data_IF_080252800296
#
_entry.id   IF_080252800296
#
_cell.length_a   1.000
_cell.length_b   1.000
_cell.length_c   1.000
_cell.angle_alpha   90.00
_cell.angle_beta   90.00
_cell.angle_gamma   90.00
#
_symmetry.space_group_name_H-M   'P 1'
#
loop_
_entity.id
_entity.type
_entity.pdbx_description
1 polymer ?
#
# COMPACT_ATOMS: atom_id res chain seq x y z
N UNK A 1 -16.39 -31.33 -1.69
CA UNK A 1 -17.67 -30.36 -2.11
C UNK A 1 -17.29 -29.30 -2.36
N UNK A 2 -16.64 -28.51 -3.81
CA UNK A 2 -15.95 -27.39 -4.03
C UNK A 2 -16.67 -26.42 -4.15
N UNK A 3 -16.94 -25.74 -2.47
CA UNK A 3 -17.77 -24.39 -2.81
C UNK A 3 -17.32 -23.32 -3.62
N UNK A 4 -18.36 -22.83 -4.45
CA UNK A 4 -18.30 -22.14 -5.77
C UNK A 4 -17.68 -20.63 -4.70
N UNK A 5 -16.68 -20.03 -5.43
CA UNK A 5 -16.00 -18.98 -4.67
C UNK A 5 -17.16 -18.19 -4.96
N UNK A 6 -17.33 -17.02 -4.16
CA UNK A 6 -18.25 -15.81 -4.05
C UNK A 6 -17.26 -14.99 -4.85
N UNK A 7 -17.78 -14.25 -6.03
CA UNK A 7 -17.25 -13.46 -6.71
C UNK A 7 -17.51 -11.74 -6.39
N UNK A 8 -17.35 -11.04 -6.70
CA UNK A 8 -17.32 -9.18 -6.43
C UNK A 8 -19.20 -9.18 -7.34
N UNK A 9 -19.82 -8.67 -6.68
CA UNK A 9 -21.13 -8.35 -7.55
C UNK A 9 -20.74 -7.08 -8.59
N UNK A 10 -20.21 -6.53 -9.01
CA UNK A 10 -19.93 -5.29 -9.78
C UNK A 10 -18.64 -5.22 -10.10
N UNK A 11 -17.98 -5.21 -11.66
CA UNK A 11 -16.50 -4.53 -11.96
C UNK A 11 -16.54 -3.00 -11.46
N UNK A 12 -17.62 -2.36 -11.33
CA UNK A 12 -16.82 -1.19 -10.13
C UNK A 12 -16.79 -1.40 -8.84
N UNK A 13 -16.76 -2.24 -8.55
CA UNK A 13 -16.37 -2.87 -7.02
C UNK A 13 -15.82 -3.55 -6.97
N UNK A 14 -15.51 -4.23 -7.65
CA UNK A 14 -13.71 -5.09 -8.41
C UNK A 14 -12.80 -4.10 -7.92
N UNK A 15 -12.59 -3.09 -8.92
CA UNK A 15 -11.97 -2.56 -9.22
C UNK A 15 -11.98 -1.29 -8.67
N UNK A 16 -12.76 -0.50 -7.21
CA UNK A 16 -12.47 0.16 -6.53
C UNK A 16 -11.86 -1.05 -5.25
N UNK A 17 -12.41 -2.00 -4.78
CA UNK A 17 -11.73 -3.21 -3.57
C UNK A 17 -10.15 -2.83 -4.22
N UNK A 18 -9.85 -3.37 -5.10
CA UNK A 18 -8.72 -3.62 -5.77
C UNK A 18 -7.39 -2.55 -5.78
N UNK A 19 -8.10 -1.26 -6.16
CA UNK A 19 -7.50 -0.58 -6.23
C UNK A 19 -7.64 0.09 -4.78
N UNK A 20 -8.28 0.17 -3.79
CA UNK A 20 -8.20 1.01 -2.38
C UNK A 20 -7.01 -0.32 -1.93
N UNK A 21 -7.01 -1.75 -2.02
CA UNK A 21 -5.77 -2.43 -1.96
C UNK A 21 -4.45 -1.95 -1.96
N UNK A 22 -3.93 -1.16 -3.39
CA UNK A 22 -2.81 -0.73 -3.54
C UNK A 22 -2.90 0.91 -3.06
N UNK A 23 -3.74 1.79 -2.91
CA UNK A 23 -3.97 2.77 -2.61
C UNK A 23 -4.27 2.92 -0.99
N UNK A 24 -2.58 3.17 -0.39
CA UNK A 24 -2.35 3.43 1.12
C UNK A 24 -1.76 4.25 1.50
N UNK A 25 -1.40 4.25 2.69
CA UNK A 25 0.03 5.07 2.95
C UNK A 25 0.96 5.10 2.16
N UNK A 26 1.53 4.55 2.09
CA UNK A 26 2.32 4.26 0.28
C UNK A 26 2.26 5.48 -0.55
N UNK A 27 0.59 5.63 -0.75
CA UNK A 27 0.53 6.65 -2.02
C UNK A 27 0.56 8.12 -1.23
N UNK A 28 0.42 8.34 0.15
CA UNK A 28 0.04 9.60 0.73
C UNK A 28 1.50 9.80 1.77
N UNK A 29 2.00 9.08 1.89
CA UNK A 29 2.83 9.23 2.56
C UNK A 29 4.69 9.26 2.22
N UNK A 30 5.03 7.78 1.74
CA UNK A 30 5.94 7.40 0.78
C UNK A 30 5.99 8.17 -0.33
N UNK A 31 5.27 7.79 -1.21
CA UNK A 31 5.39 8.54 -2.23
C UNK A 31 5.88 10.19 -2.77
N UNK A 32 5.21 10.89 -1.52
CA UNK A 32 5.94 12.41 -1.28
C UNK A 32 7.39 12.83 -0.82
N UNK A 33 7.27 11.62 0.03
CA UNK A 33 8.76 11.90 0.44
C UNK A 33 9.99 11.36 -0.73
N UNK A 34 9.33 10.48 -1.43
CA UNK A 34 10.65 10.35 -2.49
C UNK A 34 10.55 10.68 -3.48
N UNK A 35 9.34 11.57 -3.60
CA UNK A 35 9.35 12.25 -4.67
C UNK A 35 10.41 13.45 -4.60
N UNK A 36 10.02 14.10 -3.33
CA UNK A 36 10.82 15.11 -2.67
C UNK A 36 12.50 14.82 -2.60
N UNK A 37 12.86 13.39 -2.36
CA UNK A 37 14.44 13.32 -2.14
C UNK A 37 15.02 13.16 -3.43
N UNK A 38 14.13 12.62 -4.67
CA UNK A 38 14.84 11.96 -5.95
C UNK A 38 14.51 13.12 -6.85
N UNK A 39 14.46 14.29 -6.88
CA UNK A 39 14.41 15.23 -7.78
C UNK A 39 12.83 15.55 -8.64
N UNK A 40 12.06 15.62 -7.75
CA UNK A 40 10.29 15.83 -8.35
C UNK A 40 9.90 15.39 -9.22
N UNK A 41 9.78 16.22 -10.27
CA UNK A 41 8.98 15.75 -11.46
C UNK A 41 9.77 14.67 -12.48
N UNK A 42 11.02 14.86 -12.91
CA UNK A 42 11.65 13.62 -13.24
C UNK A 42 11.55 12.48 -12.76
N UNK A 43 11.26 12.39 -11.21
CA UNK A 43 11.49 11.13 -10.22
C UNK A 43 10.32 10.71 -10.96
N UNK A 44 8.76 11.53 -10.95
CA UNK A 44 7.29 11.13 -10.95
C UNK A 44 7.38 10.23 -13.14
N UNK A 45 8.19 10.96 -13.86
CA UNK A 45 8.46 10.11 -14.72
C UNK A 45 8.74 9.00 -15.18
N UNK A 46 10.05 8.75 -14.43
CA UNK A 46 10.63 7.42 -14.04
C UNK A 46 9.66 6.62 -13.31
N UNK A 47 8.94 6.65 -11.80
CA UNK A 47 8.13 6.09 -11.57
C UNK A 47 6.82 5.75 -12.86
N UNK A 48 6.33 6.12 -13.10
CA UNK A 48 5.39 6.29 -14.31
C UNK A 48 6.06 5.37 -15.39
N UNK A 49 6.95 5.26 -15.77
CA UNK A 49 8.10 4.09 -16.46
C UNK A 49 8.08 2.92 -16.05
N UNK A 50 8.04 2.53 -14.19
CA UNK A 50 8.24 1.39 -13.92
C UNK A 50 7.15 0.90 -13.12
N UNK A 51 5.89 2.04 -13.39
CA UNK A 51 4.77 1.50 -13.42
C UNK A 51 4.17 0.67 -14.65
N UNK A 52 4.70 0.70 -15.94
CA UNK A 52 4.25 0.40 -16.60
C UNK A 52 4.82 -0.72 -17.02
N UNK A 53 6.63 -1.02 -16.71
CA UNK A 53 7.18 -2.34 -17.49
C UNK A 53 7.08 -3.31 -16.00
N UNK A 54 7.00 -2.90 -15.03
CA UNK A 54 7.14 -3.40 -13.57
C UNK A 54 6.42 -4.16 -13.05
N UNK A 55 5.24 -2.72 -12.53
CA UNK A 55 4.42 -3.02 -11.59
C UNK A 55 2.99 -3.40 -12.27
N UNK A 56 2.79 -3.32 -13.61
CA UNK A 56 1.53 -3.81 -14.36
C UNK A 56 1.96 -5.51 -14.86
N UNK A 57 3.40 -5.74 -15.14
CA UNK A 57 3.38 -6.85 -15.49
C UNK A 57 3.33 -8.22 -14.22
N UNK A 58 3.96 -7.36 -13.16
CA UNK A 58 3.79 -8.49 -11.73
C UNK A 58 2.49 -8.13 -11.42
N UNK A 59 1.12 -7.51 -11.34
CA UNK A 59 0.20 -7.72 -11.11
C UNK A 59 -0.41 -8.26 -12.15
N UNK A 60 -0.46 -8.65 -13.31
CA UNK A 60 -1.26 -9.26 -14.13
C UNK A 60 -0.74 -10.43 -13.84
N UNK A 61 0.61 -11.20 -13.56
CA UNK A 61 0.67 -12.37 -12.85
C UNK A 61 0.23 -12.87 -11.48
N UNK A 62 0.28 -11.97 -10.72
CA UNK A 62 -0.79 -12.29 -9.71
C UNK A 62 -2.67 -12.19 -9.62
N UNK A 63 -2.91 -11.82 -10.82
CA UNK A 63 -4.14 -11.77 -11.44
C UNK A 63 -4.41 -13.14 -11.59
N UNK A 64 -3.40 -13.48 -12.68
CA UNK A 64 -3.96 -14.76 -13.35
C UNK A 64 -3.53 -15.72 -12.56
N UNK A 65 -2.95 -15.97 -11.95
CA UNK A 65 -2.84 -16.71 -10.22
C UNK A 65 -4.27 -17.17 -9.68
N UNK A 66 -4.39 -16.03 -9.15
CA UNK A 66 -5.30 -15.94 -7.81
C UNK A 66 -6.74 -16.47 -9.25
N UNK A 67 -7.37 -15.77 -10.38
CA UNK A 67 -8.22 -15.75 -11.03
C UNK A 67 -8.14 -17.54 -11.19
N UNK A 68 -7.10 -18.18 -11.62
CA UNK A 68 -6.99 -19.67 -12.51
C UNK A 68 -6.82 -20.25 -11.04
N UNK A 69 -6.16 -19.91 -9.88
CA UNK A 69 -6.23 -20.52 -8.79
C UNK A 69 -7.42 -20.45 -8.13
N UNK A 70 -8.49 -19.35 -8.18
CA UNK A 70 -9.97 -19.71 -7.28
C UNK A 70 -9.82 -19.99 -6.00
N UNK A 71 -8.20 -19.91 -5.33
CA UNK A 71 -8.52 -20.20 -4.41
C UNK A 71 -7.78 -18.95 -3.28
N UNK A 72 -7.62 -19.41 -1.91
CA UNK A 72 -6.88 -18.98 -1.49
C UNK A 72 -4.79 -18.15 -1.90
N UNK A 73 -4.23 -17.40 -1.81
CA UNK A 73 -2.91 -17.49 -2.17
C UNK A 73 -2.18 -18.35 -2.35
N UNK A 74 -2.33 -19.28 -1.09
CA UNK A 74 -0.84 -20.51 -1.04
C UNK A 74 -1.40 -21.52 -2.03
N UNK A 75 -3.02 -21.57 -1.32
CA UNK A 75 -3.60 -23.07 -2.45
C UNK A 75 -3.26 -22.34 -4.05
N UNK A 76 -3.63 -21.39 -4.45
CA UNK A 76 -3.90 -20.85 -5.89
C UNK A 76 -2.57 -20.85 -6.94
N UNK A 77 -1.26 -21.18 -6.15
CA UNK A 77 -0.32 -21.45 -6.37
C UNK A 77 0.15 -22.87 -6.68
N UNK A 78 -0.49 -23.71 -5.99
CA UNK A 78 -0.50 -25.14 -5.83
C UNK A 78 -1.26 -25.56 -7.22
N UNK A 79 -2.94 -24.88 -7.36
CA UNK A 79 -2.94 -24.92 -8.92
C UNK A 79 -2.89 -24.75 -9.95
N UNK A 80 -2.05 -24.27 -10.16
CA UNK A 80 -1.54 -23.70 -11.69
C UNK A 80 -0.18 -24.85 -12.15
N UNK A 81 0.54 -25.68 -10.93
CA UNK A 81 1.47 -26.64 -11.17
C UNK A 81 1.23 -27.95 -10.61
N UNK A 82 2.00 -29.01 -11.13
CA UNK A 82 1.91 -30.41 -10.81
C UNK A 82 2.61 -30.32 -9.50
N UNK A 83 4.39 -29.47 -9.22
CA UNK A 83 4.93 -29.63 -8.46
C UNK A 83 4.87 -28.98 -6.99
N UNK A 84 4.18 -29.38 -6.63
CA UNK A 84 3.15 -28.97 -4.70
C UNK A 84 4.56 -27.79 -4.51
N UNK A 85 5.61 -27.65 -4.56
CA UNK A 85 6.58 -26.88 -4.13
C UNK A 85 6.29 -25.36 -4.26
N UNK A 86 6.08 -25.16 -5.37
CA UNK A 86 5.34 -23.24 -5.21
C UNK A 86 4.44 -22.26 -4.39
N UNK A 87 3.71 -24.13 -3.38
CA UNK A 87 2.81 -23.79 -2.60
C UNK A 87 3.48 -22.75 -1.77
N UNK A 88 4.99 -23.00 -1.57
CA UNK A 88 5.83 -22.15 -0.78
C UNK A 88 5.33 -20.96 -0.77
N UNK A 89 6.02 -20.41 -1.94
CA UNK A 89 5.66 -19.09 -2.48
C UNK A 89 4.17 -18.86 -2.11
N UNK A 90 2.77 -18.78 -2.62
CA UNK A 90 1.85 -18.34 -2.05
C UNK A 90 1.76 -18.37 -0.49
N UNK A 91 2.61 -18.87 0.10
CA UNK A 91 2.07 -19.19 2.03
C UNK A 91 3.18 -17.95 2.27
N UNK A 92 4.07 -17.69 1.69
CA UNK A 92 4.94 -16.68 2.33
C UNK A 92 4.23 -15.07 1.69
N UNK A 93 3.33 -14.85 0.25
CA UNK A 93 2.74 -14.09 0.41
C UNK A 93 1.56 -13.99 1.12
N UNK A 94 0.98 -15.08 2.32
CA UNK A 94 0.25 -14.55 2.99
C UNK A 94 0.71 -14.64 4.50
N UNK A 95 1.89 -14.85 4.53
CA UNK A 95 2.78 -14.87 6.27
C UNK A 95 3.37 -13.22 5.87
N UNK A 96 3.99 -12.87 5.17
CA UNK A 96 4.18 -11.56 4.65
C UNK A 96 2.63 -10.53 4.85
N UNK A 97 1.24 -10.66 3.88
CA UNK A 97 0.16 -9.93 4.52
C UNK A 97 0.09 -9.94 5.63
N UNK A 98 -0.39 -11.39 6.58
CA UNK A 98 -0.49 -11.43 8.14
C UNK A 98 0.76 -10.49 8.66
N UNK A 99 1.67 -10.67 8.56
CA UNK A 99 2.87 -9.77 9.59
C UNK A 99 2.66 -7.90 9.04
N UNK A 100 2.45 -7.71 8.06
CA UNK A 100 2.01 -6.74 7.85
C UNK A 100 1.17 -5.89 8.79
N UNK A 101 -0.34 -6.67 8.27
CA UNK A 101 -1.59 -6.40 9.29
C UNK A 101 -1.39 -5.86 10.47
N UNK A 102 -0.40 -6.79 10.96
CA UNK A 102 -0.11 -6.47 12.39
C UNK A 102 0.70 -5.20 12.73
N UNK A 103 1.54 -4.70 12.23
CA UNK A 103 2.25 -3.23 12.52
C UNK A 103 1.67 -2.05 11.75
N UNK A 104 1.05 -2.51 10.46
CA UNK A 104 0.17 -1.69 9.64
C UNK A 104 -0.75 -0.97 10.28
N UNK A 105 -1.54 -1.61 11.06
CA UNK A 105 -2.67 -1.05 12.19
C UNK A 105 -1.92 -0.39 13.40
N UNK A 106 -0.67 -0.06 13.45
CA UNK A 106 -0.43 0.64 14.65
C UNK A 106 -0.26 2.02 13.85
N UNK A 107 0.21 1.87 12.65
CA UNK A 107 0.38 3.40 11.81
C UNK A 107 -1.09 4.12 11.51
N UNK A 108 -1.84 3.19 11.24
CA UNK A 108 -3.99 3.34 11.02
C UNK A 108 -3.79 4.09 12.14
N UNK A 109 -3.60 3.21 12.89
CA UNK A 109 -4.46 4.00 14.81
C UNK A 109 -3.72 5.38 14.54
N UNK A 110 -2.76 5.67 14.69
CA UNK A 110 -1.91 7.16 14.75
C UNK A 110 -3.03 7.88 13.81
N UNK A 111 -2.96 7.70 12.72
CA UNK A 111 -3.94 8.52 11.45
C UNK A 111 -5.35 8.66 12.01
N UNK A 112 -5.89 7.74 12.94
CA UNK A 112 -7.27 8.23 13.93
C UNK A 112 -7.09 9.27 14.84
N UNK A 113 -6.20 8.70 16.37
CA UNK A 113 -5.93 9.80 16.54
C UNK A 113 -5.81 11.31 16.45
N UNK A 114 -4.52 11.77 15.36
CA UNK A 114 -4.34 12.83 14.94
C UNK A 114 -5.73 13.41 14.03
N UNK A 115 -6.90 12.69 13.56
CA UNK A 115 -8.18 13.23 13.40
C UNK A 115 -8.36 13.97 14.76
N UNK A 116 -8.47 12.94 16.05
CA UNK A 116 -8.86 13.96 17.42
C UNK A 116 -8.45 15.12 17.81
N UNK A 117 -6.85 14.98 17.41
CA UNK A 117 -5.76 15.88 18.39
C UNK A 117 -6.13 17.34 17.47
N UNK A 118 -6.11 16.90 16.22
CA UNK A 118 -6.42 18.30 15.06
C UNK A 118 -7.59 18.65 15.52
N UNK A 119 -8.92 18.04 15.69
CA UNK A 119 -10.05 18.47 16.07
C UNK A 119 -9.96 19.17 17.26
N UNK A 120 -9.21 18.66 18.60
CA UNK A 120 -9.36 19.22 19.80
C UNK A 120 -8.40 20.32 19.69
N UNK A 121 -7.64 20.56 18.84
CA UNK A 121 -6.29 21.45 18.40
C UNK A 121 -5.41 21.19 19.35
N UNK A 122 -4.82 19.96 20.12
CA UNK A 122 -3.69 19.66 20.72
C UNK A 122 -2.45 19.60 19.67
N UNK A 123 -2.39 19.76 18.31
CA UNK A 123 -1.67 20.01 17.50
C UNK A 123 -1.40 20.93 16.78
N UNK A 124 -1.36 22.20 17.73
CA UNK A 124 -1.09 23.54 18.01
C UNK A 124 0.02 24.06 18.88
N UNK A 125 1.13 24.31 18.25
CA UNK A 125 2.53 24.42 18.67
C UNK A 125 3.43 24.71 18.02
N UNK A 126 4.40 25.21 18.61
CA UNK A 126 5.68 25.01 18.00
C UNK A 126 6.14 23.80 17.02
N UNK A 127 7.46 23.67 15.97
CA UNK A 127 7.44 22.57 15.61
C UNK A 127 7.99 21.48 16.59
N UNK A 128 8.71 21.84 17.59
CA UNK A 128 9.60 21.00 19.37
C UNK A 128 8.17 20.43 19.59
N UNK A 129 7.43 21.39 19.90
CA UNK A 129 5.77 20.96 20.91
C UNK A 129 5.51 19.61 20.32
N UNK A 130 5.10 19.60 18.68
CA UNK A 130 4.67 18.75 18.09
C UNK A 130 5.74 17.62 18.00
N UNK A 131 7.12 17.98 17.19
CA UNK A 131 8.01 16.47 17.49
C UNK A 131 7.98 16.16 18.94
N UNK A 132 7.50 16.57 20.11
CA UNK A 132 7.36 16.08 21.35
C UNK A 132 6.25 15.23 21.70
N UNK A 133 4.85 15.95 21.24
CA UNK A 133 3.63 15.38 21.35
C UNK A 133 3.58 13.70 20.52
N UNK A 134 4.39 13.65 19.21
CA UNK A 134 4.44 12.46 18.74
C UNK A 134 5.13 11.42 18.87
N UNK A 135 6.64 12.28 19.69
CA UNK A 135 7.31 10.88 20.72
C UNK A 135 6.57 10.59 22.11
N UNK A 136 5.87 11.17 22.74
CA UNK A 136 5.13 11.20 23.94
C UNK A 136 3.95 10.06 23.58
N UNK A 137 3.06 10.31 22.62
CA UNK A 137 2.10 9.85 21.87
C UNK A 137 2.85 8.14 21.65
N UNK A 138 3.71 8.29 20.59
CA UNK A 138 4.37 7.00 20.02
C UNK A 138 4.97 5.95 21.38
N UNK A 139 5.30 6.64 22.23
CA UNK A 139 5.82 5.72 22.86
C UNK A 139 5.05 5.09 23.91
N UNK A 140 3.74 6.10 24.40
CA UNK A 140 2.62 5.82 25.45
C UNK A 140 1.97 4.26 25.50
N UNK A 141 1.99 3.14 26.82
CA UNK A 141 1.33 1.93 26.74
C UNK A 141 0.08 1.90 25.71
N UNK A 142 -0.79 2.97 26.35
CA UNK A 142 -2.07 3.04 26.23
C UNK A 142 -3.09 3.25 25.34
N UNK A 143 -2.61 4.78 24.82
CA UNK A 143 -2.87 5.41 23.94
C UNK A 143 -2.95 4.93 22.03
N UNK A 144 -1.90 5.11 21.54
CA UNK A 144 -2.13 3.94 20.51
C UNK A 144 -2.28 2.43 20.25
N UNK A 145 -2.09 1.51 21.04
CA UNK A 145 -2.58 0.46 21.48
C UNK A 145 -3.90 0.29 21.07
N UNK A 146 -4.81 1.26 21.73
CA UNK A 146 -6.12 1.64 22.01
C UNK A 146 -6.52 2.15 20.62
N UNK A 147 -6.29 2.76 20.03
CA UNK A 147 -6.59 3.33 18.25
C UNK A 147 -5.99 1.87 17.32
N UNK A 148 -5.27 1.21 17.68
CA UNK A 148 -4.68 -0.36 17.00
C UNK A 148 -6.03 -1.08 17.18
N UNK A 149 -6.16 -0.75 18.19
CA UNK A 149 -7.28 -2.04 18.39
C UNK A 149 -8.69 -1.68 17.76
N UNK A 150 -9.22 -0.46 17.90
CA UNK A 150 -9.96 0.08 17.25
C UNK A 150 -9.98 0.38 15.71
N UNK A 151 -9.05 0.07 15.24
CA UNK A 151 -8.56 -0.09 13.71
C UNK A 151 -9.06 -1.48 13.55
N UNK A 152 -8.29 -2.23 14.12
CA UNK A 152 -8.70 -3.57 13.96
C UNK A 152 -10.56 -4.06 14.24
N UNK A 153 -11.17 -3.73 14.92
CA UNK A 153 -12.42 -3.46 15.03
C UNK A 153 -13.24 -3.34 14.10
N UNK A 154 -12.80 -1.96 13.60
CA UNK A 154 -13.58 -1.83 12.35
C UNK A 154 -13.41 -2.37 11.35
N UNK A 155 -11.87 -2.83 10.73
CA UNK A 155 -11.94 -3.75 9.82
C UNK A 155 -12.57 -5.07 9.97
N UNK A 156 -12.56 -5.68 11.21
CA UNK A 156 -13.33 -6.77 11.46
C UNK A 156 -14.93 -6.57 11.03
N UNK A 157 -15.60 -5.56 11.54
CA UNK A 157 -17.35 -5.59 11.16
C UNK A 157 -16.99 -5.50 9.77
N UNK A 158 -16.18 -5.26 8.78
CA UNK A 158 -16.06 -5.34 7.31
C UNK A 158 -16.10 -6.65 6.98
N UNK A 159 -15.09 -7.30 7.48
CA UNK A 159 -14.39 -8.40 7.13
C UNK A 159 -15.16 -9.77 7.16
N UNK A 160 -16.56 -9.66 8.26
CA UNK A 160 -16.90 -10.95 8.77
C UNK A 160 -17.76 -10.43 7.78
N UNK A 161 -18.69 -9.76 7.37
CA UNK A 161 -19.89 -9.51 6.05
C UNK A 161 -19.48 -9.75 4.63
N UNK A 162 -18.46 -10.20 5.00
CA UNK A 162 -17.70 -11.47 3.38
C UNK A 162 -17.34 -10.18 2.20
N UNK A 163 -17.14 -10.88 0.94
CA UNK A 163 -16.54 -10.35 -0.39
C UNK A 163 -17.80 -9.18 -0.97
N UNK A 164 -18.61 -9.18 -0.93
CA UNK A 164 -19.80 -8.58 -1.48
C UNK A 164 -20.47 -7.63 -0.26
N UNK A 165 -20.98 -7.94 0.43
CA UNK A 165 -21.71 -7.11 1.41
C UNK A 165 -21.06 -6.47 2.74
N UNK A 166 -19.48 -6.92 2.53
CA UNK A 166 -18.50 -6.07 3.33
C UNK A 166 -17.48 -5.76 2.88
N UNK A 167 -16.39 -6.08 2.16
CA UNK A 167 -15.38 -5.61 1.18
C UNK A 167 -15.98 -4.69 0.15
N UNK A 168 -16.71 -4.98 -1.14
CA UNK A 168 -16.91 -4.39 -1.93
C UNK A 168 -17.38 -3.40 -1.59
N UNK A 169 -19.09 -3.50 -0.71
CA UNK A 169 -19.58 -1.90 -0.40
C UNK A 169 -18.83 -1.37 0.74
N UNK A 170 -18.11 -1.26 1.25
CA UNK A 170 -16.57 -0.25 2.28
C UNK A 170 -16.10 0.07 0.94
N UNK A 171 -15.31 -0.66 0.33
CA UNK A 171 -14.79 0.02 -1.08
C UNK A 171 -15.64 1.14 -1.68
N UNK A 172 -17.10 0.64 -2.50
CA UNK A 172 -17.53 1.87 -3.02
C UNK A 172 -18.01 2.97 -2.64
N UNK A 173 -17.85 2.66 -0.69
CA UNK A 173 -18.32 4.07 -0.36
C UNK A 173 -16.67 4.61 0.17
N UNK A 174 -15.84 4.23 0.61
CA UNK A 174 -14.49 4.74 1.32
C UNK A 174 -13.71 5.16 0.20
N UNK A 175 -13.41 4.74 -0.98
CA UNK A 175 -13.02 4.88 -2.37
C UNK A 175 -13.19 6.50 -2.73
N UNK A 176 -14.34 6.79 -3.03
CA UNK A 176 -14.97 7.96 -3.71
C UNK A 176 -15.19 8.91 -2.35
N UNK A 177 -14.94 8.56 -0.98
CA UNK A 177 -15.09 9.66 -0.30
C UNK A 177 -13.51 10.18 0.31
N UNK A 178 -12.58 9.24 -0.01
CA UNK A 178 -11.11 9.62 0.34
C UNK A 178 -10.44 10.29 -1.12
N UNK A 179 -11.19 9.90 -2.00
CA UNK A 179 -10.81 10.79 -3.51
C UNK A 179 -11.74 12.18 -3.46
N UNK A 180 -12.75 12.40 -3.08
CA UNK A 180 -13.12 13.76 -2.64
C UNK A 180 -12.46 14.53 -1.39
N UNK A 181 -12.25 13.99 -0.25
CA UNK A 181 -11.19 14.75 0.63
C UNK A 181 -9.74 15.10 0.06
N UNK A 182 -9.10 14.28 -0.78
CA UNK A 182 -7.83 14.75 -1.31
C UNK A 182 -7.98 15.76 -2.35
N UNK A 183 -9.14 15.43 -3.53
CA UNK A 183 -9.22 17.44 -3.84
C UNK A 183 -9.56 17.96 -3.29
N UNK A 184 -10.65 17.92 -1.83
CA UNK A 184 -10.77 19.18 -1.43
C UNK A 184 -9.18 19.86 -0.59
N UNK A 185 -8.42 19.10 0.06
CA UNK A 185 -6.94 19.08 0.76
C UNK A 185 -6.12 19.73 -0.47
N UNK A 186 -5.88 19.36 -1.68
CA UNK A 186 -5.48 19.35 -2.96
C UNK A 186 -5.60 20.84 -3.14
N UNK A 187 -6.97 21.49 -3.47
CA UNK A 187 -7.58 22.84 -3.31
C UNK A 187 -6.97 23.88 -2.60
N UNK A 188 -7.00 23.31 -1.77
CA UNK A 188 -7.12 24.26 -0.57
C UNK A 188 -4.93 24.40 -0.48
N UNK A 189 -4.43 23.45 -0.84
CA UNK A 189 -3.22 23.63 -0.55
C UNK A 189 -2.37 24.20 -2.03
N UNK A 190 -3.16 23.94 -2.88
CA UNK A 190 -2.47 25.06 -4.10
C UNK A 190 -2.82 26.41 -3.94
N UNK A 191 -4.22 26.86 -3.31
CA UNK A 191 -4.35 27.93 -3.63
C UNK A 191 -3.77 29.09 -2.15
N UNK A 192 -2.79 28.05 -1.65
CA UNK A 192 -2.09 29.21 -0.67
C UNK A 192 -0.54 29.83 -1.30
N UNK A 193 -0.18 31.44 -0.75
CA UNK A 193 0.74 32.01 -0.88
C UNK A 193 1.68 30.82 -1.51
N UNK A 194 2.73 31.41 -2.20
CA UNK A 194 3.64 30.35 -2.59
C UNK A 194 3.75 29.07 -3.00
N UNK A 195 2.17 28.50 -3.51
CA UNK A 195 1.95 27.03 -3.04
C UNK A 195 2.45 26.72 -4.92
N UNK A 196 2.67 27.57 -5.85
CA UNK A 196 2.96 27.98 -7.12
C UNK A 196 4.06 27.09 -7.40
N UNK A 197 5.20 27.57 -6.48
CA UNK A 197 6.92 27.00 -6.11
C UNK A 197 6.06 25.57 -6.05
N UNK A 198 5.79 24.84 -5.39
CA UNK A 198 5.59 22.71 -5.53
C UNK A 198 4.45 22.57 -6.20
N UNK A 199 3.80 23.05 -7.50
CA UNK A 199 3.33 22.82 -8.32
C UNK A 199 4.60 22.90 -9.55
N UNK A 200 5.05 23.84 -9.56
CA UNK A 200 6.66 23.62 -10.59
C UNK A 200 7.09 22.56 -10.61
N UNK A 201 7.46 22.08 -9.24
CA UNK A 201 8.71 21.50 -8.71
C UNK A 201 7.93 20.27 -9.34
N UNK A 202 6.79 19.57 -8.85
CA UNK A 202 6.00 18.48 -8.97
C UNK A 202 5.98 18.28 -10.94
N UNK A 203 5.99 19.33 -11.66
CA UNK A 203 5.32 19.20 -13.23
C UNK A 203 6.64 19.63 -14.12
N UNK A 204 7.45 19.91 -13.28
CA UNK A 204 8.71 20.99 -14.48
C UNK A 204 10.15 19.88 -14.31
N UNK A 205 10.20 18.71 -15.24
CA UNK A 205 11.31 17.81 -14.84
C UNK A 205 12.58 18.37 -14.71
N UNK A 206 13.40 18.05 -13.48
CA UNK A 206 15.11 18.69 -14.00
C UNK A 206 15.60 17.04 -13.97
N UNK A 207 15.92 17.04 -14.82
CA UNK A 207 16.69 15.41 -15.61
C UNK A 207 18.34 15.50 -15.10
N UNK A 208 18.93 16.66 -14.48
CA UNK A 208 20.55 17.03 -14.16
C UNK A 208 20.63 16.03 -12.89
N UNK A 209 19.70 15.91 -11.95
CA UNK A 209 19.51 15.17 -10.59
C UNK A 209 19.39 13.79 -10.69
N UNK A 210 18.78 13.27 -11.90
CA UNK A 210 18.10 11.42 -12.60
C UNK A 210 19.74 11.39 -12.15
N UNK A 211 19.91 10.08 -11.59
CA UNK A 211 21.18 9.47 -10.78
C UNK A 211 20.50 7.68 -11.18
N UNK A 212 21.75 6.82 -10.88
CA UNK A 212 21.07 5.49 -10.84
C UNK A 212 20.35 4.67 -9.91
N UNK A 213 20.76 5.77 -8.48
CA UNK A 213 19.63 5.40 -7.45
C UNK A 213 18.37 5.83 -7.30
N UNK A 214 17.95 7.11 -8.25
CA UNK A 214 16.38 7.79 -8.60
C UNK A 214 15.87 6.70 -9.33
N UNK A 215 16.47 5.62 -10.28
CA UNK A 215 15.65 4.65 -10.69
C UNK A 215 15.33 3.15 -10.02
N UNK A 216 16.57 3.14 -9.25
CA UNK A 216 15.98 1.96 -8.20
C UNK A 216 14.96 2.40 -7.03
N UNK A 217 15.24 4.02 -6.54
CA UNK A 217 14.16 4.41 -5.84
C UNK A 217 12.55 4.22 -6.44
N UNK A 218 12.49 4.69 -7.88
CA UNK A 218 11.17 4.91 -8.50
C UNK A 218 10.98 3.25 -8.80
N UNK A 219 11.86 2.33 -9.38
CA UNK A 219 11.30 0.83 -8.92
C UNK A 219 10.84 0.33 -8.18
N UNK A 220 11.61 0.78 -6.49
CA UNK A 220 10.85 -0.17 -5.74
C UNK A 220 10.07 0.82 -5.15
N UNK A 221 9.68 2.16 -5.32
CA UNK A 221 8.69 2.79 -4.99
C UNK A 221 6.84 1.94 -6.01
N UNK A 222 7.34 1.63 -7.25
CA UNK A 222 6.32 1.22 -8.02
C UNK A 222 5.86 -0.13 -7.73
N UNK A 223 6.60 -0.56 -7.32
CA UNK A 223 6.54 -1.90 -6.71
C UNK A 223 5.75 -2.18 -5.35
N UNK A 224 6.22 -1.34 -4.36
CA UNK A 224 5.75 -1.47 -3.38
C UNK A 224 4.19 -0.53 -3.66
N UNK A 225 3.91 0.54 -3.86
CA UNK A 225 2.78 1.45 -4.47
C UNK A 225 1.51 0.36 -4.36
N UNK A 226 2.19 -0.18 -5.63
CA UNK A 226 0.32 -1.52 -5.85
C UNK A 226 0.68 -2.32 -5.16
N UNK A 227 0.98 -2.77 -4.08
CA UNK A 227 1.05 -3.85 -3.48
C UNK A 227 1.12 -5.55 -3.53
N UNK A 228 3.04 -5.14 -4.37
CA UNK A 228 2.69 -6.43 -4.65
C UNK A 228 3.41 -7.77 -4.10
N UNK A 229 3.19 -8.84 -4.30
CA UNK A 229 3.65 -10.07 -3.62
C UNK A 229 3.50 -9.56 -1.93
N UNK A 230 2.52 -8.83 -1.44
CA UNK A 230 1.61 -9.82 -0.64
C UNK A 230 0.38 -10.54 -0.25
N UNK A 231 0.48 -11.13 -1.38
CA UNK A 231 -1.19 -11.96 -1.22
C UNK A 231 -2.31 -11.41 -1.43
N UNK A 232 -2.49 -10.36 -1.53
CA UNK A 232 -3.72 -9.29 -1.85
C UNK A 232 -4.55 -9.05 -2.78
N UNK A 233 -3.45 -8.70 -3.99
CA UNK A 233 -4.29 -8.66 -5.32
C UNK A 233 -4.09 -10.42 -6.00
N UNK A 234 -3.54 -11.06 -5.30
CA UNK A 234 -3.56 -12.90 -5.59
C UNK A 234 -4.84 -12.85 -5.43
N UNK A 235 -5.33 -12.66 -4.12
CA UNK A 235 -6.96 -12.95 -3.05
C UNK A 235 -7.65 -11.93 -3.87
N UNK A 236 -7.55 -11.36 -3.98
CA UNK A 236 -8.96 -10.27 -4.75
C UNK A 236 -9.29 -10.96 -6.34
N UNK A 237 -8.20 -10.80 -6.97
CA UNK A 237 -8.44 -12.03 -8.36
C UNK A 237 -8.97 -13.07 -8.27
N UNK A 238 -8.87 -13.89 -6.91
CA UNK A 238 -9.55 -15.59 -6.58
C UNK A 238 -10.88 -14.46 -7.11
N UNK A 239 -11.36 -14.14 -6.58
CA UNK A 239 -12.85 -13.53 -6.58
C UNK A 239 -13.70 -12.83 -7.92
N UNK A 240 -12.23 -12.38 -8.84
CA UNK A 240 -12.66 -12.24 -10.11
C UNK A 240 -13.63 -13.04 -10.91
N UNK A 241 -14.72 -12.40 -11.98
CA UNK A 241 -15.16 -13.55 -12.76
C UNK A 241 -14.41 -13.68 -13.68
N UNK A 242 -14.80 -15.19 -14.98
CA UNK A 242 -14.14 -14.87 -15.84
C UNK A 242 -13.88 -14.34 -16.96
N UNK A 243 -15.13 -13.18 -17.11
CA UNK A 243 -15.37 -12.45 -17.88
C UNK A 243 -14.54 -11.32 -17.59
N UNK A 244 -13.67 -10.57 -16.34
CA UNK A 244 -12.66 -9.83 -16.50
C UNK A 244 -11.55 -9.53 -16.90
N UNK A 245 -11.58 -8.71 -17.99
CA UNK A 245 -10.12 -8.08 -18.37
C UNK A 245 -9.14 -7.97 -17.54
N UNK A 246 -8.16 -8.94 -17.29
CA UNK A 246 -7.36 -8.70 -16.52
C UNK A 246 -6.08 -7.30 -16.70
N UNK A 247 -6.04 -7.24 -18.06
CA UNK A 247 -5.04 -6.46 -18.35
C UNK A 247 -6.02 -4.92 -18.23
N UNK A 248 -7.09 -4.44 -18.74
CA UNK A 248 -7.93 -3.37 -18.56
C UNK A 248 -7.97 -2.98 -16.98
N UNK A 249 -7.93 -3.91 -16.30
CA UNK A 249 -8.51 -3.99 -14.82
C UNK A 249 -6.94 -3.45 -13.93
N UNK A 250 -5.35 -4.03 -14.58
CA UNK A 250 -4.58 -3.86 -13.72
C UNK A 250 -4.09 -2.35 -14.46
N UNK A 251 -4.18 -2.27 -15.49
CA UNK A 251 -4.08 -0.54 -16.23
C UNK A 251 -4.97 0.47 -15.74
N UNK A 252 -6.14 0.05 -15.06
CA UNK A 252 -7.52 1.18 -14.61
C UNK A 252 -6.57 1.13 -13.02
N UNK A 253 -5.98 -0.16 -12.36
CA UNK A 253 -5.76 0.46 -10.77
C UNK A 253 -4.47 0.99 -10.72
N UNK A 254 -3.76 0.75 -11.82
CA UNK A 254 -2.54 1.51 -11.76
C UNK A 254 -2.61 2.48 -11.83
N UNK A 255 -3.52 2.97 -12.91
CA UNK A 255 -3.81 4.57 -12.93
C UNK A 255 -4.19 5.55 -11.76
N UNK A 256 -4.91 4.68 -11.44
CA UNK A 256 -6.08 4.90 -10.21
C UNK A 256 -4.84 5.23 -9.00
N UNK A 257 -3.97 4.21 -8.22
CA UNK A 257 -3.08 4.50 -7.98
C UNK A 257 -1.95 5.70 -8.15
N UNK A 258 -1.32 5.59 -9.13
CA UNK A 258 -0.75 6.77 -9.82
C UNK A 258 -1.47 8.20 -9.45
N UNK A 259 -2.67 8.41 -10.02
CA UNK A 259 -3.48 9.39 -9.88
C UNK A 259 -3.18 10.03 -8.42
N UNK A 260 -3.95 8.76 -7.28
CA UNK A 260 -4.27 9.52 -5.96
C UNK A 260 -3.04 9.92 -5.56
N UNK A 261 -1.66 9.18 -6.03
CA UNK A 261 -0.23 9.24 -5.50
C UNK A 261 0.48 11.07 -5.80
N UNK A 262 0.32 10.99 -7.25
CA UNK A 262 0.31 12.68 -7.37
C UNK A 262 -0.28 13.23 -6.92
N UNK A 263 -1.80 13.41 -6.85
CA UNK A 263 -2.96 14.60 -5.90
C UNK A 263 -2.42 14.63 -4.58
N UNK A 264 -1.62 13.32 -4.03
CA UNK A 264 -0.82 13.78 -2.51
C UNK A 264 0.58 14.35 -2.59
N UNK A 265 1.06 14.45 -3.39
CA UNK A 265 1.95 15.28 -4.10
C UNK A 265 1.77 16.86 -4.33
N UNK A 266 0.37 16.85 -5.01
CA UNK A 266 -0.09 18.51 -5.11
C UNK A 266 -0.52 18.75 -3.95
N UNK A 267 -1.06 17.80 -3.35
CA UNK A 267 -1.53 18.37 -1.12
C UNK A 267 -0.40 18.57 -0.39
N UNK A 268 0.81 18.02 -0.82
CA UNK A 268 2.01 17.83 -0.11
C UNK A 268 2.63 19.30 0.14
N UNK A 269 3.51 19.37 -1.48
CA UNK A 269 4.36 19.99 -1.61
C UNK A 269 3.70 21.73 -1.95
N UNK A 270 2.46 22.07 -2.46
CA UNK A 270 2.29 23.51 -2.31
C UNK A 270 1.93 24.00 -0.75
N UNK A 271 1.68 23.35 -0.08
CA UNK A 271 1.99 23.46 1.41
C UNK A 271 2.94 23.50 2.16
N UNK A 272 4.04 22.67 1.71
CA UNK A 272 5.11 22.92 2.50
C UNK A 272 5.82 24.14 1.59
N UNK A 273 5.88 24.14 0.15
CA UNK A 273 6.25 25.44 -0.19
C UNK A 273 6.36 26.78 0.33
N UNK A 274 4.90 26.74 0.54
CA UNK A 274 4.32 27.82 0.96
C UNK A 274 4.37 28.59 2.48
N UNK A 275 5.78 27.40 3.41
CA UNK A 275 6.01 28.24 4.65
C UNK A 275 7.23 27.62 4.58
N UNK A 276 8.12 27.36 3.68
CA UNK A 276 9.84 26.87 3.49
C UNK A 276 10.33 25.86 3.92
N UNK A 277 9.42 24.97 3.98
CA UNK A 277 9.56 23.62 4.67
C UNK A 277 10.57 22.66 3.56
N UNK A 278 11.16 22.14 3.66
CA UNK A 278 11.85 20.92 2.43
C UNK A 278 11.28 19.94 2.37
N UNK A 279 10.62 19.62 1.12
CA UNK A 279 10.26 18.68 0.71
C UNK A 279 10.93 17.36 1.04
N UNK A 280 12.09 17.22 1.20
CA UNK A 280 12.78 15.85 1.95
C UNK A 280 12.96 15.33 3.48
N UNK A 281 11.63 16.17 4.10
CA UNK A 281 11.61 15.83 5.51
C UNK A 281 11.40 14.36 5.76
N UNK A 282 11.06 13.37 5.19
CA UNK A 282 11.45 11.92 5.16
C UNK A 282 9.96 11.36 5.84
N UNK A 283 9.93 10.56 6.57
CA UNK A 283 8.78 9.51 6.59
C UNK A 283 7.49 10.34 8.23
N UNK A 284 8.45 11.10 8.77
CA UNK A 284 8.38 12.24 9.88
C UNK A 284 7.45 13.36 9.46
N UNK A 285 7.61 13.02 7.77
CA UNK A 285 6.83 14.42 7.61
C UNK A 285 5.08 14.61 7.34
N UNK A 286 4.28 13.32 7.59
CA UNK A 286 3.10 13.65 8.12
C UNK A 286 2.75 14.18 9.33
N UNK A 287 3.43 13.32 10.57
CA UNK A 287 2.62 13.17 11.54
C UNK A 287 3.84 14.60 12.75
N UNK A 288 4.54 14.54 11.95
CA UNK A 288 5.15 16.20 12.63
C UNK A 288 5.38 17.22 11.92
N UNK A 289 6.12 17.16 10.60
CA UNK A 289 6.10 18.20 9.46
C UNK A 289 4.52 19.03 9.14
N UNK A 290 3.72 18.20 8.70
CA UNK A 290 2.50 18.67 8.55
C UNK A 290 1.53 18.96 8.98
N UNK A 291 1.70 18.84 10.15
CA UNK A 291 0.75 19.78 11.25
C UNK A 291 1.40 20.80 11.68
N UNK A 292 2.33 21.26 11.49
CA UNK A 292 3.21 22.66 11.66
C UNK A 292 3.00 23.50 10.27
N UNK A 293 2.93 22.63 9.11
CA UNK A 293 2.56 23.20 7.56
C UNK A 293 1.31 23.86 7.89
N UNK A 294 0.22 23.09 8.19
CA UNK A 294 -1.22 23.57 8.18
C UNK A 294 -1.60 24.86 9.20
N UNK A 295 -0.79 24.46 10.01
CA UNK A 295 -1.01 25.48 11.04
C UNK A 295 -0.21 27.12 10.20
N UNK A 296 0.91 26.52 10.23
CA UNK A 296 1.46 28.22 9.40
C UNK A 296 0.61 28.82 8.14
N UNK A 297 0.78 27.73 7.24
CA UNK A 297 0.22 27.95 6.34
C UNK A 297 -1.67 28.85 6.13
N UNK A 298 -2.34 27.93 7.00
CA UNK A 298 -3.41 29.48 7.82
C UNK A 298 -3.90 29.61 8.95
N UNK A 299 -2.31 30.23 8.98
CA UNK A 299 -2.44 31.05 10.08
C UNK A 299 -3.06 32.29 10.26
N UNK A 300 -3.75 32.98 9.17
CA UNK A 300 -4.57 33.76 8.92
C UNK A 300 -6.06 33.52 8.98
N UNK A 301 -6.27 32.21 9.33
CA UNK A 301 -7.77 31.61 9.18
C UNK A 301 -7.61 30.33 10.11
N UNK A 302 -7.59 30.16 11.37
CA UNK A 302 -6.68 29.08 12.25
C UNK A 302 -8.45 27.93 12.00
N UNK A 303 -9.54 27.93 12.24
CA UNK A 303 -10.60 27.18 11.66
C UNK A 303 -10.05 26.15 10.38
N UNK A 304 -10.16 27.41 9.35
CA UNK A 304 -9.53 26.29 7.91
C UNK A 304 -8.72 25.42 8.57
N UNK A 305 -7.39 26.05 8.82
CA UNK A 305 -6.34 24.87 9.13
C UNK A 305 -6.95 23.69 10.14
N UNK A 306 -7.61 23.82 10.78
CA UNK A 306 -8.41 22.57 11.73
C UNK A 306 -8.79 22.07 11.02
N UNK A 307 -9.90 22.38 9.95
CA UNK A 307 -10.53 21.75 9.09
C UNK A 307 -10.01 20.69 8.17
N UNK A 308 -8.77 21.46 7.71
CA UNK A 308 -8.04 20.69 6.73
C UNK A 308 -7.11 19.78 7.26
N UNK A 309 -6.66 19.74 8.39
CA UNK A 309 -5.88 19.11 9.31
C UNK A 309 -7.02 17.54 9.51
N UNK A 310 -7.70 18.12 10.13
CA UNK A 310 -9.06 16.92 10.04
C UNK A 310 -9.12 15.85 8.72
N UNK A 311 -9.55 16.95 7.55
CA UNK A 311 -9.70 16.04 6.44
C UNK A 311 -8.91 15.54 6.06
N UNK A 312 -7.40 15.91 6.43
CA UNK A 312 -6.45 15.35 5.48
C UNK A 312 -6.01 13.79 6.21
N UNK A 313 -6.70 14.15 8.11
CA UNK A 313 -6.18 12.81 8.88
C UNK A 313 -7.58 11.86 8.27
N UNK A 314 -8.23 12.16 7.99
CA UNK A 314 -9.61 11.11 7.86
C UNK A 314 -9.36 10.74 6.61
N UNK A 315 -8.69 11.32 5.75
CA UNK A 315 -8.15 10.72 4.23
C UNK A 315 -7.05 9.82 4.39
N UNK A 316 -5.88 9.81 5.36
CA UNK A 316 -4.99 9.07 5.56
C UNK A 316 -5.80 7.46 6.02
N UNK A 317 -6.82 8.07 7.47
CA UNK A 317 -7.15 7.26 8.06
C UNK A 317 -8.06 5.96 6.74
N UNK A 318 -8.78 6.42 6.05
CA UNK A 318 -9.84 5.75 5.11
C UNK A 318 -8.75 5.12 4.05
N UNK A 319 -7.58 5.48 3.72
CA UNK A 319 -6.59 4.72 2.65
C UNK A 319 -5.89 3.90 3.89
N UNK A 320 -5.61 3.73 4.46
CA UNK A 320 -5.30 2.94 5.60
C UNK A 320 -6.10 1.88 6.23
N UNK A 321 -7.06 2.60 6.38
CA UNK A 321 -8.24 1.00 6.38
C UNK A 321 -8.51 0.17 5.27
N UNK A 322 -9.04 1.00 4.13
CA UNK A 322 -9.04 0.05 2.80
C UNK A 322 -7.73 -1.11 2.75
N UNK A 323 -6.40 -0.58 2.51
CA UNK A 323 -5.34 -1.29 2.57
C UNK A 323 -5.39 -2.59 3.89
N UNK A 324 -5.85 -2.16 5.09
CA UNK A 324 -6.17 -2.88 5.97
C UNK A 324 -6.62 -4.24 5.75
N UNK A 325 -8.12 -3.81 5.55
CA UNK A 325 -9.42 -4.69 4.71
C UNK A 325 -8.83 -5.92 3.94
N UNK A 326 -7.83 -5.31 2.97
CA UNK A 326 -7.36 -6.13 2.04
C UNK A 326 -6.31 -7.33 2.90
N UNK A 327 -5.24 -6.57 3.29
CA UNK A 327 -4.23 -7.42 4.19
C UNK A 327 -4.99 -8.63 4.65
N UNK A 328 -6.16 -8.42 6.17
CA UNK A 328 -6.49 -8.89 6.90
C UNK A 328 -7.38 -9.66 5.60
N UNK A 329 -8.04 -9.35 4.78
CA UNK A 329 -8.81 -10.95 3.90
C UNK A 329 -7.93 -11.65 3.65
N UNK A 330 -6.46 -11.58 3.24
CA UNK A 330 -5.79 -12.86 3.17
C UNK A 330 -5.16 -13.94 3.59
N UNK A 331 -5.12 -13.29 5.05
CA UNK A 331 -5.13 -14.23 6.56
C UNK A 331 -6.55 -14.68 6.35
N UNK A 332 -7.73 -13.95 6.62
CA UNK A 332 -8.73 -14.84 6.49
C UNK A 332 -9.22 -15.84 5.32
N UNK A 333 -9.00 -15.66 4.43
CA UNK A 333 -9.35 -16.38 3.21
C UNK A 333 -8.46 -17.94 3.56
N UNK A 334 -7.24 -17.30 3.44
CA UNK A 334 -6.34 -18.80 3.80
C UNK A 334 -7.26 -19.52 5.04
N UNK A 335 -7.20 -19.05 6.23
CA UNK A 335 -7.65 -20.04 6.76
C UNK A 335 -9.12 -20.33 7.00
N UNK A 336 -9.90 -19.86 5.94
CA UNK A 336 -11.35 -20.14 5.96
C UNK A 336 -10.55 -21.50 4.71
N UNK A 337 -9.89 -21.73 4.14
CA UNK A 337 -10.05 -22.70 3.73
C UNK A 337 -9.06 -23.69 3.23
N UNK A 338 -8.09 -23.72 4.35
CA UNK A 338 -7.14 -24.46 4.92
C UNK A 338 -7.63 -24.98 6.35
N UNK A 339 -8.31 -24.70 6.84
CA UNK A 339 -8.61 -25.33 8.25
C UNK A 339 -10.44 -25.37 8.05
N UNK A 340 -10.97 -25.69 9.22
CA UNK A 340 -11.94 -26.17 9.20
C UNK A 340 -13.21 -24.53 9.79
N UNK A 341 -12.60 -23.80 9.60
CA UNK A 341 -12.78 -22.44 10.47
C UNK A 341 -13.68 -22.20 9.49
N UNK A 342 -15.32 -21.13 9.80
CA UNK A 342 -16.46 -20.38 9.44
C UNK A 342 -15.70 -19.40 9.03
N UNK A 343 -15.87 -18.05 8.11
CA UNK A 343 -15.36 -16.72 7.99
C UNK A 343 -15.11 -16.30 9.11
N UNK A 344 -16.24 -16.41 9.94
CA UNK A 344 -16.68 -15.39 11.63
C UNK A 344 -15.29 -15.85 12.57
N UNK A 345 -15.18 -16.89 12.53
CA UNK A 345 -13.98 -17.62 13.18
C UNK A 345 -12.91 -17.55 12.77
N UNK A 346 -12.44 -17.52 11.49
CA UNK A 346 -11.29 -17.43 10.86
C UNK A 346 -10.93 -15.31 10.79
N UNK A 347 -12.06 -14.99 11.09
CA UNK A 347 -12.29 -13.36 10.61
C UNK A 347 -11.19 -12.63 12.20
N UNK A 348 -12.15 -13.22 13.28
CA UNK A 348 -12.06 -13.44 14.67
C UNK A 348 -10.52 -13.72 15.17
N UNK A 349 -9.89 -14.99 14.14
CA UNK A 349 -8.87 -15.30 15.25
C UNK A 349 -7.74 -14.32 14.30
N UNK A 350 -7.76 -13.75 13.34
CA UNK A 350 -6.80 -12.84 13.03
C UNK A 350 -7.31 -11.95 12.94
N UNK A 351 -8.36 -11.37 13.63
CA UNK A 351 -8.31 -9.69 14.44
C UNK A 351 -7.75 -9.94 15.75
N UNK A 352 -7.83 -10.95 16.68
CA UNK A 352 -7.34 -11.08 18.23
C UNK A 352 -5.52 -11.52 17.67
N UNK A 353 -5.34 -12.27 16.90
CA UNK A 353 -3.82 -12.19 16.98
C UNK A 353 -2.93 -11.07 16.16
N UNK A 354 -3.77 -10.40 15.59
CA UNK A 354 -3.05 -9.13 14.64
C UNK A 354 -3.30 -8.27 15.65
N UNK A 355 -4.28 -8.06 16.72
CA UNK A 355 -4.24 -7.03 17.75
C UNK A 355 -3.23 -7.34 18.78
N UNK A 356 -2.73 -8.16 19.09
CA UNK A 356 -1.91 -8.57 20.01
C UNK A 356 -0.72 -8.09 19.22
N UNK A 357 -0.15 -8.73 18.07
CA UNK A 357 1.15 -8.21 17.02
C UNK A 357 1.24 -7.14 17.26
N UNK A 358 0.10 -6.54 16.98
CA UNK A 358 0.15 -4.89 16.44
C UNK A 358 0.18 -4.36 17.94
N UNK A 359 -0.13 -4.57 19.17
CA UNK A 359 -0.30 -3.98 20.38
C UNK A 359 1.38 -4.10 21.28
N UNK A 360 2.19 -5.25 20.77
CA UNK A 360 3.64 -5.93 21.02
C UNK A 360 4.08 -5.02 20.13
N UNK A 361 4.10 -4.71 18.50
CA UNK A 361 4.76 -3.77 17.77
C UNK A 361 4.46 -2.00 18.34
N UNK A 362 3.61 -1.79 18.85
CA UNK A 362 3.13 -0.31 19.22
C UNK A 362 3.81 -0.16 20.47
N UNK A 363 3.64 -1.11 21.80
CA UNK A 363 4.66 -1.25 22.63
C UNK A 363 6.54 -1.15 22.39
N UNK A 364 6.95 -1.63 21.74
CA UNK A 364 8.00 -1.52 21.60
C UNK A 364 8.69 -0.30 20.91
N UNK A 365 7.80 0.58 20.66
CA UNK A 365 7.95 2.16 20.08
C UNK A 365 9.03 2.79 21.45
N UNK A 366 8.24 2.58 22.66
CA UNK A 366 8.61 3.26 23.98
C UNK A 366 9.87 2.34 24.53
N UNK A 367 10.35 3.25 25.49
CA UNK A 367 11.57 2.36 25.93
C UNK A 367 11.56 1.22 26.94
N UNK A 368 11.21 0.54 26.15
CA UNK A 368 11.33 -1.11 26.57
C UNK A 368 12.24 -1.77 25.97
N UNK A 369 13.71 -1.96 26.51
CA UNK A 369 14.84 -2.98 25.61
C UNK A 369 14.46 -4.35 25.50
N UNK A 370 13.22 -4.82 26.15
CA UNK A 370 12.82 -6.40 26.22
C UNK A 370 12.67 -6.59 24.49
N UNK A 371 11.88 -5.60 23.98
CA UNK A 371 11.27 -5.46 22.87
C UNK A 371 11.76 -5.00 21.46
N UNK A 372 13.06 -4.64 21.85
CA UNK A 372 14.07 -4.16 20.96
C UNK A 372 15.08 -5.42 21.15
N UNK A 373 15.41 -5.97 19.52
CA UNK A 373 16.60 -6.71 19.37
C UNK A 373 18.02 -6.14 18.30
N UNK A 374 18.90 -6.07 18.39
CA UNK A 374 20.15 -5.97 17.66
C UNK A 374 19.77 -3.88 17.43
N UNK A 375 19.53 -3.29 18.31
CA UNK A 375 19.34 -1.96 18.27
C UNK A 375 18.13 -1.79 17.30
N UNK A 376 17.07 -2.73 16.94
CA UNK A 376 16.10 -2.31 16.26
C UNK A 376 14.78 -2.40 17.17
N UNK A 377 13.69 -1.69 17.33
CA UNK A 377 12.56 -2.18 17.75
C UNK A 377 11.70 -3.43 16.83
N UNK A 378 10.98 -4.15 17.76
CA UNK A 378 9.64 -4.92 17.36
C UNK A 378 9.42 -4.45 16.02
N UNK A 379 8.72 -3.48 16.02
CA UNK A 379 8.17 -2.70 14.78
C UNK A 379 8.67 -2.34 13.68
N UNK A 380 9.90 -2.30 13.42
CA UNK A 380 11.05 -2.38 12.32
C UNK A 380 11.71 -3.22 12.33
N UNK A 381 11.77 -4.50 12.98
CA UNK A 381 11.40 -5.82 12.44
C UNK A 381 10.53 -6.27 11.55
N UNK A 382 9.53 -5.84 12.09
CA UNK A 382 8.20 -6.39 11.42
C UNK A 382 8.70 -5.78 9.64
N UNK A 383 8.82 -4.38 10.19
CA UNK A 383 8.90 -3.61 8.64
C UNK A 383 10.38 -4.18 7.80
N UNK A 384 11.38 -3.94 8.46
CA UNK A 384 12.38 -5.11 7.99
C UNK A 384 12.41 -6.15 7.38
N UNK A 385 11.50 -6.91 7.36
CA UNK A 385 11.77 -8.70 7.15
C UNK A 385 10.40 -8.78 6.32
N UNK A 386 9.73 -8.28 6.70
CA UNK A 386 8.08 -8.00 5.47
C UNK A 386 8.66 -7.13 4.10
N UNK A 387 9.09 -6.15 4.37
CA UNK A 387 9.60 -4.70 3.66
C UNK A 387 10.54 -4.81 2.58
N UNK A 388 12.07 -5.22 3.31
CA UNK A 388 12.69 -5.65 2.42
C UNK A 388 13.53 -6.96 2.25
N UNK A 389 13.00 -7.74 3.14
CA UNK A 389 13.01 -9.33 2.46
C UNK A 389 11.84 -9.84 1.71
N UNK A 390 10.91 -10.06 2.75
CA UNK A 390 9.86 -11.08 2.25
C UNK A 390 9.40 -10.38 0.75
N UNK A 391 8.54 -9.19 0.23
CA UNK A 391 7.97 -8.73 -0.55
C UNK A 391 9.15 -8.80 -1.47
N UNK A 392 10.21 -8.41 -1.78
CA UNK A 392 11.08 -8.78 -2.87
C UNK A 392 11.44 -9.87 -3.21
N UNK A 393 11.54 -10.56 -2.49
CA UNK A 393 12.04 -12.50 -2.54
C UNK A 393 10.84 -12.99 -3.03
N UNK A 394 9.51 -12.42 -2.51
CA UNK A 394 7.96 -13.26 -2.91
C UNK A 394 7.72 -12.46 -4.87
N UNK A 395 8.30 -11.26 -5.07
CA UNK A 395 7.91 -10.91 -6.15
C UNK A 395 8.97 -11.46 -7.63
N UNK A 396 10.36 -11.64 -7.01
CA UNK A 396 11.04 -12.53 -7.80
C UNK A 396 10.77 -13.63 -7.93
N UNK A 397 10.16 -14.90 -7.04
CA UNK A 397 9.96 -16.07 -7.04
C UNK A 397 8.53 -15.95 -7.80
N UNK A 398 7.89 -15.37 -7.84
CA UNK A 398 6.39 -15.30 -8.42
C UNK A 398 6.64 -14.92 -10.14
N UNK A 399 7.87 -13.96 -10.32
CA UNK A 399 8.01 -13.44 -11.97
C UNK A 399 8.67 -15.21 -12.49
N UNK A 400 9.76 -16.04 -12.10
CA UNK A 400 9.70 -16.85 -12.19
C UNK A 400 8.95 -17.93 -12.33
N UNK A 401 8.13 -18.10 -11.24
CA UNK A 401 7.08 -18.92 -11.45
C UNK A 401 5.82 -18.93 -12.66
N UNK A 402 5.91 -17.57 -13.13
CA UNK A 402 4.90 -17.20 -13.83
C UNK A 402 5.56 -17.08 -15.10
N UNK A 403 7.06 -16.75 -15.35
CA UNK A 403 7.99 -16.88 -16.83
C UNK A 403 8.37 -18.14 -17.18
N UNK A 404 8.48 -19.52 -15.92
CA UNK A 404 9.44 -20.47 -16.52
C UNK A 404 9.01 -21.53 -15.83
N UNK A 405 7.69 -21.48 -15.23
CA UNK A 405 7.23 -23.22 -14.64
C UNK A 405 5.64 -22.87 -15.51
N UNK A 406 4.79 -22.29 -14.96
CA UNK A 406 3.56 -22.12 -15.57
C UNK A 406 3.35 -22.17 -17.15
N UNK A 407 2.65 -23.03 -17.32
CA UNK A 407 2.63 -24.01 -18.70
C UNK A 407 2.30 -22.57 -19.74
N UNK A 408 3.14 -21.69 -20.66
CA UNK A 408 2.64 -20.62 -21.41
C UNK A 408 0.99 -20.82 -22.03
N UNK A 409 0.58 -21.85 -22.43
CA UNK A 409 -0.74 -22.10 -22.81
C UNK A 409 -1.69 -21.08 -21.84
N UNK A 410 -1.48 -21.84 -20.61
CA UNK A 410 -2.63 -21.50 -20.10
C UNK A 410 -2.51 -19.96 -19.11
N UNK A 411 -1.37 -19.49 -19.72
CA UNK A 411 -0.69 -17.93 -19.06
C UNK A 411 -1.55 -17.43 -20.21
N UNK A 412 -1.59 -17.61 -21.13
CA UNK A 412 -2.46 -17.06 -22.73
C UNK A 412 -3.51 -16.79 -22.35
N UNK A 413 -4.32 -18.06 -22.13
CA UNK A 413 -6.18 -18.55 -22.21
C UNK A 413 -6.03 -17.54 -21.04
N UNK A 414 -5.73 -17.12 -19.82
CA UNK A 414 -5.83 -16.14 -18.52
C UNK A 414 -5.71 -14.93 -19.58
N UNK A 415 -4.69 -14.75 -19.81
CA UNK A 415 -5.01 -13.22 -20.73
C UNK A 415 -5.54 -12.81 -21.35
N UNK A 416 -5.62 -13.72 -22.63
CA UNK A 416 -6.89 -13.36 -23.76
C UNK A 416 -8.11 -13.49 -23.32
N UNK A 417 -8.52 -14.00 -21.91
CA UNK A 417 -9.77 -14.46 -21.29
C UNK A 417 -10.47 -16.05 -22.82
N UNK A 418 -9.33 -16.63 -22.73
CA UNK A 418 -9.68 -18.17 -23.67
C UNK A 418 -10.08 -17.50 -25.16
N UNK A 419 -9.33 -16.13 -25.46
CA UNK A 419 -9.17 -15.92 -27.11
C UNK A 419 -10.34 -14.99 -27.23
N UNK A 420 -10.83 -14.10 -26.20
CA UNK A 420 -12.41 -13.40 -26.61
C UNK A 420 -11.57 -11.59 -26.57
N UNK A 421 -9.96 -11.83 -25.96
CA UNK A 421 -9.53 -10.84 -26.23
C UNK A 421 -8.05 -10.40 -26.72
N UNK A 422 -7.94 -9.89 -27.70
CA UNK A 422 -6.53 -9.40 -28.50
C UNK A 422 -4.96 -9.96 -27.07
N UNK A 423 -4.58 -10.61 -28.05
CA UNK A 423 -3.07 -11.90 -27.40
C UNK A 423 -1.83 -10.23 -28.10
N UNK A 424 -2.15 -9.26 -28.65
CA UNK A 424 -0.70 -8.45 -29.22
C UNK A 424 0.16 -8.50 -28.41
N UNK A 425 -0.13 -7.78 -27.07
CA UNK A 425 0.64 -7.86 -25.80
C UNK A 425 1.23 -8.55 -24.90
N UNK A 426 0.79 -10.03 -25.69
CA UNK A 426 1.18 -11.08 -24.31
C UNK A 426 2.42 -11.49 -24.69
N UNK A 427 3.13 -11.53 -26.20
CA UNK A 427 4.46 -11.46 -26.03
C UNK A 427 5.41 -10.46 -25.20
N UNK A 428 5.20 -8.83 -25.06
CA UNK A 428 6.12 -8.20 -24.34
C UNK A 428 5.81 -8.45 -23.13
N UNK A 429 4.21 -8.77 -22.40
CA UNK A 429 4.13 -9.13 -21.10
C UNK A 429 5.15 -10.41 -20.52
N UNK A 430 5.74 -11.56 -21.31
CA UNK A 430 6.12 -12.71 -20.87
C UNK A 430 7.13 -12.62 -21.01
N UNK A 431 7.85 -11.18 -21.88
CA UNK A 431 8.74 -11.27 -22.16
C UNK A 431 9.72 -10.45 -20.85
N UNK A 432 8.68 -9.28 -20.11
CA UNK A 432 8.87 -8.65 -19.07
C UNK A 432 9.14 -9.54 -17.52
N UNK A 433 8.24 -10.36 -17.60
CA UNK A 433 8.16 -11.02 -16.23
C UNK A 433 8.91 -12.12 -16.57
N UNK A 434 9.72 -12.50 -17.49
CA UNK A 434 10.61 -13.74 -17.84
C UNK A 434 11.83 -13.05 -17.23
N UNK A 435 12.13 -11.85 -17.87
CA UNK A 435 13.91 -11.00 -18.10
C UNK A 435 13.53 -10.18 -16.97
N UNK A 436 12.93 -8.65 -17.54
CA UNK A 436 13.08 -7.73 -16.78
C UNK A 436 12.59 -7.83 -15.22
N UNK A 437 11.52 -7.82 -15.27
CA UNK A 437 10.84 -7.64 -13.34
C UNK A 437 11.78 -8.74 -12.65
N UNK A 438 12.33 -9.97 -12.86
CA UNK A 438 13.30 -10.40 -12.04
C UNK A 438 14.39 -9.75 -11.82
N UNK A 439 14.83 -9.28 -12.75
CA UNK A 439 16.47 -8.59 -12.62
C UNK A 439 16.04 -7.07 -12.09
N UNK A 440 14.86 -6.14 -12.53
CA UNK A 440 14.60 -5.44 -11.79
C UNK A 440 14.29 -5.41 -9.69
N UNK A 441 13.58 -6.26 -9.68
CA UNK A 441 12.97 -6.42 -8.68
C UNK A 441 14.69 -7.40 -7.30
N UNK A 442 15.07 -7.93 -8.17
CA UNK A 442 16.68 -8.76 -7.55
C UNK A 442 17.61 -6.70 -7.37
N UNK A 443 17.51 -6.31 -8.25
CA UNK A 443 18.11 -5.04 -7.87
C UNK A 443 17.77 -3.83 -6.90
N UNK A 444 16.14 -3.87 -6.47
CA UNK A 444 15.56 -3.56 -5.18
C UNK A 444 16.28 -4.25 -4.55
N UNK A 445 16.24 -5.26 -4.63
CA UNK A 445 16.43 -6.43 -3.39
C UNK A 445 17.71 -5.90 -2.75
N UNK A 446 18.84 -6.21 -3.98
CA UNK A 446 20.34 -6.02 -3.44
C UNK A 446 20.66 -4.34 -3.01
N UNK A 447 19.97 -3.54 -3.72
CA UNK A 447 20.57 -2.31 -2.89
C UNK A 447 19.01 -2.08 -1.25
N UNK A 448 18.48 -2.93 -1.16
CA UNK A 448 17.61 -2.68 -0.04
C UNK A 448 18.31 -3.34 1.07
N UNK A 449 19.28 -4.25 0.86
CA UNK A 449 20.29 -5.07 1.97
C UNK A 449 21.85 -4.06 1.78
N UNK A 450 21.89 -3.26 1.17
CA UNK A 450 23.11 -2.23 1.15
C UNK A 450 24.12 -3.27 0.26
N UNK A 451 23.72 -4.23 -0.34
CA UNK A 451 24.85 -4.80 -1.46
C UNK A 451 24.85 -4.46 -2.67
N UNK A 452 24.21 -3.02 -2.84
CA UNK A 452 23.95 -2.51 -4.30
C UNK A 452 24.26 -0.96 -4.02
N UNK A 453 25.42 -0.88 -4.03
CA UNK A 453 25.50 0.84 -4.14
C UNK A 453 26.20 1.23 -5.69
N UNK A 454 24.92 1.71 -6.11
CA UNK A 454 24.63 2.64 -7.82
C UNK A 454 25.51 4.00 -7.42
N UNK A 455 26.69 4.03 -7.14
CA UNK A 455 26.78 5.58 -7.02
C UNK A 455 27.68 5.74 -8.84
N UNK A 456 26.41 6.56 -9.76
CA UNK A 456 27.01 6.98 -10.85
C UNK A 456 26.58 8.33 -10.80
#
# INVERSE_FOLDING_TARGET
MTQERVNFGSKLGMVLATAGSAVGLGNVWRFPYMVGENGGAAFILIYIMCIMLLGIPCMMSEFIIGRHGAANTARAYSRMDTHKAWHIVGLMGVITGFLITGYYAVVSGWCLQYIFASGVGELRGDPQYIASYFADFSASPLRPVFWTVVVFLLTHVIIVRGVRGGIEKASKALMPTLFLLLLVVVVCSCLLPGGAAGIEFLFKPDFSKVTGSVFLAAMGQAFYSLGLSMGCICTFASYFSRETNLLKSAVNIAVIDTIIAILAGLMIFPAAFSVGVSPDSGPSLIFITLPNVFQQAFAGVPLLGTVVAVMFYMLLSLAAITSLISLHEVSTAFLCEETRLNRKNAARLVTVVCSVIGAFCSLSLGDRAWLSMFGKTLFDWFDFVTGQLLLPFGGILTCLFMGWVVPRKLIKDEFTNWGTLSGTLFGVYLLLVRYFCPVCIMAIFLNQLGLLNIAF
#
